data_IF_409342787601
#
_entry.id   IF_409342787601
#
_cell.length_a   1.000
_cell.length_b   1.000
_cell.length_c   1.000
_cell.angle_alpha   90.00
_cell.angle_beta   90.00
_cell.angle_gamma   90.00
#
_symmetry.space_group_name_H-M   'P 1'
#
loop_
_entity.id
_entity.type
_entity.pdbx_description
1 polymer ?
#
# COMPACT_ATOMS: atom_id res chain seq x y z
N UNK A 1 9.12 14.67 19.13
CA UNK A 1 10.46 14.11 18.25
C UNK A 1 9.15 14.43 16.83
N UNK A 2 9.65 15.36 15.91
CA UNK A 2 8.74 15.66 14.90
C UNK A 2 9.40 14.77 14.17
N UNK A 3 8.91 13.86 13.15
CA UNK A 3 9.16 12.50 12.60
C UNK A 3 8.69 13.13 11.05
N UNK A 4 10.14 13.38 10.33
CA UNK A 4 9.78 13.91 9.00
C UNK A 4 8.87 12.87 8.04
N UNK A 5 7.55 12.97 7.97
CA UNK A 5 6.84 12.61 7.23
C UNK A 5 6.25 12.17 5.95
N UNK A 6 6.87 11.11 4.86
CA UNK A 6 6.35 11.96 3.42
C UNK A 6 5.40 10.76 3.64
N UNK A 7 4.44 11.27 2.31
CA UNK A 7 3.15 10.84 1.87
C UNK A 7 3.74 10.17 0.46
N UNK A 8 3.54 8.96 -0.39
CA UNK A 8 3.71 8.80 -1.55
C UNK A 8 2.79 8.19 -2.15
N UNK A 9 1.71 8.94 -2.50
CA UNK A 9 0.45 8.76 -3.25
C UNK A 9 0.81 8.50 -4.96
N UNK A 10 -0.72 8.27 -5.06
CA UNK A 10 -0.98 7.48 -6.86
C UNK A 10 -1.93 6.39 -7.10
N UNK A 11 -2.34 6.29 -8.27
CA UNK A 11 -3.49 5.43 -8.66
C UNK A 11 -2.58 4.13 -8.94
N UNK A 12 -3.35 3.28 -8.83
CA UNK A 12 -3.25 1.78 -8.79
C UNK A 12 -2.43 1.49 -9.89
N UNK A 13 -1.15 0.47 -9.65
CA UNK A 13 -0.35 -0.04 -10.60
C UNK A 13 0.87 1.35 -10.96
N UNK A 14 0.76 2.69 -10.61
CA UNK A 14 1.49 3.68 -11.32
C UNK A 14 3.34 3.60 -10.56
N UNK A 15 3.20 2.83 -9.60
CA UNK A 15 4.71 2.34 -9.00
C UNK A 15 4.99 3.17 -8.09
N UNK A 16 4.25 3.09 -7.31
CA UNK A 16 4.51 3.42 -5.76
C UNK A 16 5.34 3.07 -5.07
N UNK A 17 5.33 1.74 -4.60
CA UNK A 17 6.22 0.38 -4.08
C UNK A 17 7.38 0.57 -4.84
N UNK A 18 7.73 0.81 -6.16
CA UNK A 18 9.08 0.88 -6.74
C UNK A 18 9.56 2.12 -6.45
N UNK A 19 9.13 3.24 -6.57
CA UNK A 19 9.71 4.38 -6.08
C UNK A 19 10.22 4.73 -4.37
N UNK A 20 9.12 3.37 -3.56
CA UNK A 20 9.85 3.58 -1.88
C UNK A 20 10.75 2.68 -1.98
N UNK A 21 11.12 1.27 -3.01
CA UNK A 21 12.47 0.44 -2.82
C UNK A 21 13.58 1.80 -3.44
N UNK A 22 13.37 2.12 -4.39
CA UNK A 22 14.79 3.12 -4.95
C UNK A 22 14.85 4.23 -3.89
N UNK A 23 14.29 4.67 -3.12
CA UNK A 23 14.43 5.69 -1.91
C UNK A 23 15.17 4.81 -0.71
N UNK A 24 14.96 3.75 -0.76
CA UNK A 24 15.35 2.79 0.34
C UNK A 24 16.80 2.18 0.34
N UNK A 25 16.86 1.84 -0.66
CA UNK A 25 18.47 2.09 -1.50
C UNK A 25 18.94 2.83 -1.41
N UNK A 26 18.59 4.35 -1.40
CA UNK A 26 19.28 5.62 -0.88
C UNK A 26 19.65 6.12 0.59
N UNK A 27 18.75 5.12 1.44
CA UNK A 27 18.61 5.63 2.81
C UNK A 27 20.33 5.85 3.37
N UNK A 28 20.40 7.14 4.13
CA UNK A 28 21.66 7.14 4.54
C UNK A 28 22.02 6.12 5.82
N UNK A 29 23.24 6.31 5.84
CA UNK A 29 23.96 5.08 6.86
C UNK A 29 22.81 5.77 8.28
N UNK A 30 22.76 4.93 9.07
CA UNK A 30 22.47 5.56 10.68
C UNK A 30 21.32 6.25 10.81
N UNK A 31 20.32 6.33 9.82
CA UNK A 31 19.11 6.72 9.95
C UNK A 31 18.22 4.97 10.33
N UNK A 32 17.06 5.65 10.87
CA UNK A 32 16.38 4.58 10.80
C UNK A 32 14.82 5.02 10.06
N UNK A 33 14.62 4.43 9.50
CA UNK A 33 13.15 4.52 8.58
C UNK A 33 12.23 3.51 9.19
N UNK A 34 11.02 4.49 9.11
CA UNK A 34 9.86 2.82 8.71
C UNK A 34 9.33 3.70 7.71
N UNK A 35 8.77 2.11 7.54
CA UNK A 35 7.72 2.19 6.34
C UNK A 35 6.20 1.64 6.73
N UNK A 36 5.17 2.96 6.37
CA UNK A 36 3.20 2.25 6.84
C UNK A 36 3.09 2.21 5.15
N UNK A 37 2.77 0.64 4.48
CA UNK A 37 2.45 0.20 3.35
C UNK A 37 0.93 0.11 3.84
N UNK A 38 0.05 0.41 3.34
CA UNK A 38 -1.59 0.05 3.25
C UNK A 38 -1.89 -0.66 1.60
N UNK A 39 -1.37 -1.15 1.39
CA UNK A 39 -1.68 -2.04 0.63
C UNK A 39 -1.78 -3.57 0.81
N UNK A 40 -2.81 -4.33 0.96
CA UNK A 40 -3.29 -5.60 1.03
C UNK A 40 -2.29 -6.62 0.24
N UNK A 41 -1.68 -7.13 0.90
CA UNK A 41 -1.10 -8.21 0.09
C UNK A 41 0.76 -8.31 -0.92
N UNK A 42 1.02 -7.02 -0.42
CA UNK A 42 2.67 -7.27 -0.38
C UNK A 42 3.68 -7.72 0.37
N UNK A 43 3.09 -8.53 1.23
CA UNK A 43 3.61 -9.69 2.14
C UNK A 43 4.14 -10.68 1.80
N UNK A 44 5.18 -10.55 0.41
CA UNK A 44 5.65 -11.75 0.01
C UNK A 44 7.20 -11.93 -0.54
N UNK A 45 7.39 -10.48 -0.81
CA UNK A 45 8.81 -10.09 -1.27
C UNK A 45 9.86 -9.06 -0.87
N UNK A 46 8.76 -8.28 -0.39
CA UNK A 46 9.25 -6.97 0.13
C UNK A 46 9.55 -7.02 1.89
N UNK A 47 8.69 -7.78 2.41
CA UNK A 47 8.54 -7.84 3.94
C UNK A 47 10.09 -8.70 4.17
N UNK A 48 10.67 -9.61 3.23
CA UNK A 48 11.58 -9.91 3.30
C UNK A 48 13.28 -9.64 3.32
N UNK A 49 12.88 -7.98 2.44
CA UNK A 49 13.75 -6.96 2.58
C UNK A 49 13.58 -6.08 3.56
N UNK A 50 12.05 -5.98 3.85
CA UNK A 50 11.92 -5.07 5.19
C UNK A 50 11.77 -5.08 6.87
N UNK A 51 11.90 -6.74 7.22
CA UNK A 51 12.06 -7.35 8.60
C UNK A 51 13.31 -6.50 8.92
N UNK A 52 12.82 -5.84 10.31
CA UNK A 52 13.79 -5.02 11.09
C UNK A 52 15.18 -6.08 11.09
N UNK A 53 15.57 -5.35 10.12
CA UNK A 53 17.34 -6.51 10.43
C UNK A 53 18.56 -4.85 10.40
N UNK A 54 19.55 -5.32 10.98
CA UNK A 54 20.60 -4.56 11.33
C UNK A 54 20.68 -2.94 10.49
N UNK A 55 19.89 -3.21 9.05
CA UNK A 55 19.46 -2.30 8.18
C UNK A 55 18.93 -0.84 8.29
N UNK A 56 18.26 -1.01 9.49
CA UNK A 56 17.67 0.34 9.96
C UNK A 56 16.30 0.48 8.98
N UNK A 57 15.58 -0.17 8.76
CA UNK A 57 14.18 -0.17 7.98
C UNK A 57 13.40 -1.33 9.10
N UNK A 58 11.88 -0.72 9.00
CA UNK A 58 11.08 -1.07 10.02
C UNK A 58 10.08 -0.83 8.94
N UNK A 59 9.20 -2.21 8.79
CA UNK A 59 7.84 -1.94 8.20
C UNK A 59 6.57 -2.10 9.30
N UNK A 60 5.80 -1.43 8.90
CA UNK A 60 4.27 -1.61 9.49
C UNK A 60 3.31 -2.21 8.49
N UNK A 61 2.35 -2.27 8.67
CA UNK A 61 1.22 -2.81 7.87
C UNK A 61 0.02 -2.71 9.10
N UNK A 62 -1.11 -1.76 8.34
CA UNK A 62 -2.26 -1.51 8.93
C UNK A 62 -3.34 -2.62 8.63
N UNK A 63 -3.15 -3.45 9.55
CA UNK A 63 -3.97 -4.66 10.02
C UNK A 63 -5.94 -4.42 10.03
N UNK A 64 -6.61 -4.84 8.94
CA UNK A 64 -7.75 -4.74 8.48
C UNK A 64 -8.18 -4.00 7.59
N UNK A 65 -7.60 -3.73 6.58
CA UNK A 65 -8.36 -2.77 5.35
C UNK A 65 -7.64 -2.21 4.76
N UNK A 66 -8.56 -1.61 3.19
CA UNK A 66 -8.06 -0.44 2.87
C UNK A 66 -7.90 1.21 4.12
N UNK A 67 -6.73 2.03 3.91
CA UNK A 67 -6.47 2.95 3.89
C UNK A 67 -8.19 3.98 3.87
N UNK A 68 -9.32 3.56 2.60
CA UNK A 68 -9.74 4.33 2.26
C UNK A 68 -10.68 4.64 3.46
N UNK A 69 -10.81 3.51 4.81
CA UNK A 69 -11.26 4.26 5.82
C UNK A 69 -10.08 4.94 7.20
N UNK A 70 -9.72 5.67 6.15
CA UNK A 70 -8.91 6.82 6.99
C UNK A 70 -9.00 7.20 8.28
N UNK A 71 -10.26 7.09 8.55
CA UNK A 71 -11.05 7.31 10.08
C UNK A 71 -10.97 6.30 11.10
N UNK A 72 -10.00 5.12 10.97
CA UNK A 72 -10.39 3.98 11.55
C UNK A 72 -9.39 3.93 12.65
N UNK A 73 -9.89 3.61 14.01
CA UNK A 73 -9.15 3.05 14.69
C UNK A 73 -7.60 2.09 13.97
N UNK A 74 -7.89 1.21 13.74
CA UNK A 74 -6.70 -0.22 12.71
C UNK A 74 -5.34 1.45 12.32
N UNK A 75 -5.52 2.14 11.85
CA UNK A 75 -4.71 3.30 11.18
C UNK A 75 -3.95 4.08 12.27
N UNK A 76 -4.54 4.56 13.02
CA UNK A 76 -3.98 5.20 14.10
C UNK A 76 -3.24 4.17 15.25
N UNK A 77 -3.91 2.64 15.64
CA UNK A 77 -3.03 2.18 16.44
C UNK A 77 -1.97 1.31 15.75
N UNK A 78 -2.19 1.32 13.98
CA UNK A 78 -0.92 0.57 13.37
C UNK A 78 0.20 1.60 13.49
N UNK A 79 -0.17 2.93 13.06
CA UNK A 79 1.36 3.84 12.94
C UNK A 79 1.68 3.80 14.51
N UNK A 80 0.48 4.44 15.35
CA UNK A 80 1.33 4.46 16.74
C UNK A 80 2.13 3.42 17.40
N UNK A 81 2.01 2.20 16.64
CA UNK A 81 2.38 0.86 17.22
C UNK A 81 3.92 0.88 16.51
N UNK A 82 3.84 1.45 14.76
CA UNK A 82 5.27 1.26 14.47
C UNK A 82 6.24 2.06 14.90
N UNK A 83 5.63 2.99 14.97
CA UNK A 83 6.66 4.77 15.66
C UNK A 83 6.77 4.46 17.21
N UNK A 84 6.35 3.44 17.91
CA UNK A 84 6.80 3.19 19.13
C UNK A 84 8.29 2.05 18.78
N UNK A 85 7.57 1.41 18.40
CA UNK A 85 9.02 0.23 18.12
C UNK A 85 9.87 0.56 17.07
N UNK A 86 9.99 1.27 15.93
CA UNK A 86 10.77 1.69 15.22
C UNK A 86 11.42 2.72 15.74
N UNK A 87 11.14 3.83 16.30
CA UNK A 87 11.37 5.10 16.82
C UNK A 87 12.32 5.43 15.26
N UNK A 88 11.64 5.99 14.57
CA UNK A 88 12.02 5.78 13.19
C UNK A 88 12.69 7.60 13.03
N UNK A 89 13.29 8.06 12.33
CA UNK A 89 14.12 9.50 12.31
C UNK A 89 13.22 9.93 10.86
N UNK A 90 13.01 8.44 10.03
CA UNK A 90 12.09 9.27 8.51
C UNK A 90 10.89 8.25 8.69
N UNK A 91 9.37 8.64 8.13
CA UNK A 91 8.26 8.11 8.25
C UNK A 91 8.20 7.87 6.52
N UNK A 92 7.91 6.73 5.62
CA UNK A 92 7.12 6.71 4.42
C UNK A 92 5.57 6.30 4.77
N UNK A 93 4.65 6.44 3.93
CA UNK A 93 3.51 6.32 4.04
C UNK A 93 3.13 5.90 2.55
N UNK A 94 2.39 4.41 2.01
CA UNK A 94 2.20 4.35 1.00
C UNK A 94 0.22 3.98 1.38
N UNK A 95 -0.15 5.01 1.00
CA UNK A 95 -1.83 4.78 0.71
C UNK A 95 -2.07 3.65 -0.30
N UNK A 96 -3.22 2.97 -0.18
CA UNK A 96 -3.98 2.32 -1.36
C UNK A 96 -3.95 3.02 -2.24
N UNK A 97 -3.55 2.77 -3.43
CA UNK A 97 -4.07 3.44 -5.37
C UNK A 97 -5.32 3.76 -4.90
N UNK A 98 -6.36 2.78 -4.87
CA UNK A 98 -7.78 3.43 -4.44
C UNK A 98 -7.95 4.14 -3.54
N UNK A 99 -7.32 4.92 -2.51
CA UNK A 99 -7.47 5.58 -1.29
C UNK A 99 -7.49 7.20 -1.74
N UNK A 100 -8.30 7.85 -0.89
CA UNK A 100 -8.22 9.40 -0.84
C UNK A 100 -7.28 9.71 -0.12
N UNK A 101 -6.04 10.13 -1.08
CA UNK A 101 -4.55 10.58 -0.56
C UNK A 101 -4.67 11.78 0.38
N UNK A 102 -5.58 12.74 -0.48
CA UNK A 102 -5.99 14.19 0.56
C UNK A 102 -6.30 14.05 1.75
N UNK A 103 -7.43 13.12 2.14
CA UNK A 103 -8.04 13.23 3.23
C UNK A 103 -6.92 12.46 4.10
N UNK A 104 -5.96 11.72 4.00
CA UNK A 104 -5.01 10.86 4.82
C UNK A 104 -3.92 12.04 5.33
N UNK A 105 -3.03 13.21 4.52
CA UNK A 105 -2.66 13.83 4.38
C UNK A 105 -3.55 14.78 5.91
N UNK A 106 -4.33 15.21 5.35
CA UNK A 106 -4.91 16.05 6.66
C UNK A 106 -5.34 15.47 7.81
N UNK A 107 -5.28 14.01 7.84
CA UNK A 107 -5.54 13.56 9.06
C UNK A 107 -4.15 13.18 9.82
N UNK A 108 -2.88 13.03 9.10
CA UNK A 108 -1.74 13.34 9.54
C UNK A 108 -1.09 14.55 10.12
N UNK A 109 -2.11 15.58 9.77
CA UNK A 109 -1.79 16.70 10.37
C UNK A 109 -2.40 17.68 11.19
N UNK A 110 -3.44 16.67 11.55
CA UNK A 110 -4.31 16.81 12.63
C UNK A 110 -4.02 16.31 13.72
N UNK A 111 -4.56 16.42 14.85
CA UNK A 111 -4.48 15.79 16.23
C UNK A 111 -4.85 14.12 16.06
N UNK A 112 -4.14 12.73 16.68
CA UNK A 112 -3.14 13.08 17.67
C UNK A 112 -1.67 13.40 17.13
N UNK A 113 -1.60 13.27 15.63
CA UNK A 113 -0.05 13.41 15.03
C UNK A 113 0.16 14.51 14.57
N UNK A 114 -0.11 15.49 14.86
CA UNK A 114 0.40 17.13 14.70
C UNK A 114 1.58 17.13 15.61
N UNK A 115 1.85 16.66 16.37
CA UNK A 115 2.73 16.62 17.48
C UNK A 115 3.67 16.10 17.46
N UNK A 116 3.21 14.52 16.37
CA UNK A 116 4.36 13.49 16.41
C UNK A 116 5.24 13.70 14.76
N UNK A 117 4.48 14.16 13.86
CA UNK A 117 5.02 13.71 12.34
C UNK A 117 4.77 15.52 12.03
N UNK A 118 6.38 15.78 11.32
CA UNK A 118 6.70 16.59 10.41
C UNK A 118 5.97 16.42 8.88
N UNK A 119 4.70 16.57 8.35
CA UNK A 119 4.67 16.03 6.89
C UNK A 119 5.06 16.95 6.28
N UNK A 120 5.45 16.45 5.15
CA UNK A 120 6.39 16.89 4.06
C UNK A 120 5.81 16.65 3.00
N UNK A 121 5.42 18.02 2.00
CA UNK A 121 4.88 17.63 0.76
C UNK A 121 4.76 16.39 0.40
N UNK A 122 4.21 16.48 -0.51
CA UNK A 122 3.30 14.59 -0.66
C UNK A 122 4.16 14.46 -2.02
N UNK A 123 4.13 13.56 -2.54
CA UNK A 123 4.47 12.33 -3.66
C UNK A 123 3.13 12.10 -4.27
N UNK A 124 3.11 12.43 -5.70
CA UNK A 124 1.85 11.59 -6.40
C UNK A 124 2.72 10.88 -7.53
N UNK A 125 2.92 9.82 -7.60
CA UNK A 125 2.79 9.13 -8.81
C UNK A 125 2.24 8.72 -10.02
N UNK A 126 2.24 8.60 -10.88
CA UNK A 126 1.23 9.05 -12.25
C UNK A 126 2.07 8.06 -12.92
N UNK A 127 1.06 7.26 -13.89
CA UNK A 127 1.53 6.16 -14.86
C UNK A 127 1.35 7.10 -16.42
N UNK A 128 2.88 7.92 -16.41
CA UNK A 128 2.65 8.60 -17.73
C UNK A 128 2.49 8.21 -18.84
N UNK A 129 2.84 6.69 -19.26
CA UNK A 129 1.82 5.83 -20.56
C UNK A 129 0.23 5.76 -20.23
N UNK A 130 0.13 5.16 -19.54
CA UNK A 130 -1.65 5.69 -19.47
C UNK A 130 -1.93 6.65 -19.84
N UNK A 131 -1.57 7.95 -18.86
CA UNK A 131 -2.12 9.32 -18.83
C UNK A 131 -2.39 9.78 -20.11
N UNK A 132 -1.14 9.34 -20.99
CA UNK A 132 -1.09 9.89 -22.33
C UNK A 132 -1.82 9.13 -23.29
N UNK A 133 -1.80 7.38 -23.03
CA UNK A 133 -3.10 6.63 -23.65
C UNK A 133 -4.55 7.59 -23.72
N UNK A 134 -4.77 8.45 -22.74
CA UNK A 134 -6.33 9.00 -22.47
C UNK A 134 -6.66 8.21 -21.33
N UNK A 135 -6.34 7.22 -19.83
CA UNK A 135 -6.42 6.73 -19.56
C UNK A 135 -7.30 7.55 -17.99
N UNK A 136 -8.12 7.58 -17.87
CA UNK A 136 -8.67 8.75 -16.94
C UNK A 136 -8.31 8.42 -15.19
N UNK A 137 -7.70 9.46 -14.89
CA UNK A 137 -7.18 9.19 -13.23
C UNK A 137 -8.83 9.31 -12.27
N UNK A 138 -8.21 8.38 -11.49
CA UNK A 138 -9.73 7.84 -10.42
C UNK A 138 -9.66 9.45 -9.82
N UNK A 139 -11.18 9.72 -9.17
CA UNK A 139 -11.55 11.52 -8.70
C UNK A 139 -10.82 11.67 -7.52
N UNK A 140 -10.47 10.45 -6.58
CA UNK A 140 -10.20 10.51 -5.50
C UNK A 140 -8.72 11.00 -5.81
N UNK A 141 -7.68 10.83 -6.34
CA UNK A 141 -6.46 10.92 -7.08
C UNK A 141 -6.58 12.11 -8.01
N UNK A 142 -7.54 12.53 -8.62
CA UNK A 142 -7.36 13.77 -9.21
C UNK A 142 -7.18 14.80 -8.02
N UNK A 143 -8.18 15.29 -7.08
CA UNK A 143 -8.05 15.83 -5.87
C UNK A 143 -6.58 16.10 -5.21
N UNK A 144 -5.50 15.06 -5.10
CA UNK A 144 -4.90 14.93 -4.57
C UNK A 144 -3.12 15.74 -5.50
N UNK A 145 -3.40 15.71 -7.21
CA UNK A 145 -2.97 16.44 -7.44
C UNK A 145 -2.35 17.81 -7.10
N UNK A 146 -3.59 18.74 -6.92
CA UNK A 146 -3.47 20.03 -6.35
C UNK A 146 -2.85 20.11 -5.27
N UNK A 147 -2.72 19.55 -4.27
CA UNK A 147 -1.69 19.62 -3.28
C UNK A 147 -0.76 18.67 -3.24
N UNK A 148 -0.13 18.21 -4.47
CA UNK A 148 0.72 17.63 -4.36
C UNK A 148 2.57 18.50 -4.36
N UNK A 149 3.47 17.97 -3.85
CA UNK A 149 4.76 18.92 -3.53
C UNK A 149 5.70 18.39 -4.71
N UNK A 150 5.32 17.09 -4.89
CA UNK A 150 5.92 16.77 -6.39
C UNK A 150 5.37 15.58 -7.44
N UNK A 151 5.25 16.18 -8.67
CA UNK A 151 4.20 15.05 -9.62
C UNK A 151 5.41 14.36 -10.21
N UNK A 152 5.36 12.46 -9.85
CA UNK A 152 6.70 12.26 -10.46
C UNK A 152 5.65 11.02 -11.78
N UNK A 153 5.74 11.53 -13.01
CA UNK A 153 5.59 10.67 -14.04
C UNK A 153 6.15 9.95 -14.49
N UNK A 154 5.83 8.72 -14.05
CA UNK A 154 6.55 7.19 -14.28
C UNK A 154 6.16 6.41 -15.34
N UNK A 155 6.93 5.39 -15.78
CA UNK A 155 6.91 4.81 -16.99
C UNK A 155 6.68 6.17 -18.33
N UNK A 156 7.58 6.78 -18.43
CA UNK A 156 7.56 8.12 -19.06
C UNK A 156 8.83 7.42 -20.54
N UNK A 157 9.44 6.30 -20.31
CA UNK A 157 10.63 5.79 -21.75
C UNK A 157 9.81 5.65 -22.96
N UNK A 158 8.72 5.60 -22.71
CA UNK A 158 8.02 5.50 -24.12
C UNK A 158 7.69 6.76 -25.11
N UNK A 159 7.57 7.99 -23.84
CA UNK A 159 6.58 9.30 -24.21
C UNK A 159 8.11 10.15 -25.05
N UNK A 160 7.85 10.40 -26.63
CA UNK A 160 8.76 11.71 -26.70
C UNK A 160 8.25 13.48 -26.06
N UNK A 161 9.03 14.15 -26.49
CA UNK A 161 9.03 15.38 -25.72
C UNK A 161 7.64 16.29 -26.07
N UNK A 162 6.84 15.55 -27.71
CA UNK A 162 5.19 16.24 -27.87
C UNK A 162 4.67 15.76 -27.10
N UNK A 163 4.89 14.55 -26.72
CA UNK A 163 3.43 13.87 -25.41
C UNK A 163 3.39 14.36 -24.43
N UNK A 164 5.02 14.19 -24.32
CA UNK A 164 5.30 15.09 -22.27
C UNK A 164 4.72 16.53 -22.46
N UNK A 165 4.94 17.12 -23.38
CA UNK A 165 4.59 18.56 -23.03
C UNK A 165 3.15 18.89 -23.11
N UNK A 166 2.53 17.55 -24.27
CA UNK A 166 0.83 17.69 -24.23
C UNK A 166 0.64 17.48 -22.67
N UNK A 167 0.65 15.74 -22.47
CA UNK A 167 0.50 15.63 -20.82
C UNK A 167 0.96 16.69 -20.02
N UNK A 168 1.83 17.30 -19.62
CA UNK A 168 2.47 18.45 -18.42
C UNK A 168 1.63 19.74 -18.47
N UNK A 169 0.46 19.89 -19.75
CA UNK A 169 -0.16 21.09 -20.22
C UNK A 169 -1.33 20.63 -19.41
N UNK A 170 -1.74 19.51 -19.59
CA UNK A 170 -2.76 18.81 -18.29
C UNK A 170 -3.20 18.74 -17.09
N UNK A 171 -1.81 18.71 -16.65
CA UNK A 171 -2.10 18.64 -15.27
C UNK A 171 -1.51 20.08 -14.54
N UNK A 172 -1.96 19.97 -13.50
CA UNK A 172 -1.65 21.55 -12.39
C UNK A 172 -0.32 21.67 -12.22
N UNK A 173 -0.23 22.82 -12.06
CA UNK A 173 1.13 23.50 -11.87
C UNK A 173 1.48 23.36 -10.96
N UNK A 174 2.69 22.35 -10.87
CA UNK A 174 3.30 21.67 -9.75
C UNK A 174 4.97 21.67 -10.23
N UNK A 175 5.69 21.24 -8.58
CA UNK A 175 6.78 20.48 -9.66
C UNK A 175 6.70 18.94 -10.19
N UNK A 176 7.39 19.07 -11.19
CA UNK A 176 6.92 17.58 -12.35
C UNK A 176 8.44 17.22 -12.22
N UNK A 177 8.68 15.59 -12.00
CA UNK A 177 9.55 15.43 -12.66
C UNK A 177 8.94 13.51 -13.76
N UNK A 178 9.90 13.52 -15.04
CA UNK A 178 9.73 12.40 -15.42
C UNK A 178 10.64 11.10 -15.15
N UNK A 179 10.35 9.82 -15.30
CA UNK A 179 11.27 8.98 -14.21
C UNK A 179 10.92 7.34 -15.50
N UNK A 180 11.56 6.28 -14.99
CA UNK A 180 11.46 5.42 -15.16
C UNK A 180 11.58 4.69 -13.93
N UNK A 181 10.57 3.61 -13.93
CA UNK A 181 11.10 2.49 -12.94
C UNK A 181 11.00 3.08 -11.49
N UNK A 182 10.59 4.17 -11.28
CA UNK A 182 10.02 4.49 -10.01
C UNK A 182 11.59 5.36 -9.36
N UNK A 183 12.06 5.65 -10.18
CA UNK A 183 13.77 5.83 -10.06
C UNK A 183 13.50 7.52 -9.74
N UNK A 184 14.15 8.05 -7.96
CA UNK A 184 13.92 9.17 -8.01
C UNK A 184 14.66 9.60 -6.95
N UNK A 185 16.13 10.43 -6.86
CA UNK A 185 17.34 11.09 -6.43
C UNK A 185 16.42 11.79 -4.87
N UNK A 186 17.32 10.82 -4.25
CA UNK A 186 17.35 10.95 -2.72
C UNK A 186 16.65 12.66 -2.39
N UNK A 187 17.77 13.33 -3.10
CA UNK A 187 18.21 14.83 -3.09
C UNK A 187 16.84 15.47 -3.67
N UNK A 188 15.67 15.08 -4.26
CA UNK A 188 14.68 15.62 -5.24
C UNK A 188 13.02 14.93 -4.16
N UNK A 189 13.43 14.56 -3.17
CA UNK A 189 12.16 13.97 -2.63
C UNK A 189 12.02 15.46 -1.62
N UNK A 190 10.99 15.94 -1.67
CA UNK A 190 10.31 17.42 -0.92
C UNK A 190 10.66 16.73 0.42
N UNK A 191 10.83 17.69 1.44
CA UNK A 191 11.72 17.72 2.47
C UNK A 191 12.44 17.29 2.75
N UNK A 192 13.41 16.42 2.41
CA UNK A 192 14.55 15.45 2.42
C UNK A 192 15.21 16.14 3.23
N UNK A 193 15.63 17.60 3.57
CA UNK A 193 16.27 17.74 4.27
C UNK A 193 15.98 18.45 5.92
N UNK A 194 14.81 17.94 5.88
CA UNK A 194 14.37 17.93 7.20
C UNK A 194 14.63 16.57 8.14
N UNK A 195 15.35 16.89 9.16
CA UNK A 195 15.47 16.28 9.79
C UNK A 195 14.59 16.11 11.29
N UNK A 196 14.67 14.55 11.75
CA UNK A 196 13.89 14.44 13.14
C UNK A 196 14.55 15.51 14.43
N UNK A 197 13.37 16.42 14.76
CA UNK A 197 13.78 17.42 16.48
C UNK A 197 14.32 15.96 17.51
N UNK A 198 14.62 16.39 18.14
CA UNK A 198 14.67 15.34 19.75
C UNK A 198 13.78 16.62 20.29
N UNK A 199 12.16 15.91 20.15
CA UNK A 199 11.20 16.64 21.02
C UNK A 199 11.31 15.71 22.68
N UNK A 200 10.97 16.59 23.66
CA UNK A 200 11.23 16.08 24.69
C UNK A 200 9.62 15.21 24.69
N UNK A 201 9.22 14.28 25.65
CA UNK A 201 8.57 12.93 25.83
C UNK A 201 7.97 12.35 25.04
N UNK A 202 8.19 10.80 25.25
CA UNK A 202 7.40 9.61 24.78
C UNK A 202 6.07 9.66 24.98
N UNK A 203 5.50 10.68 25.55
CA UNK A 203 3.97 11.08 26.15
C UNK A 203 3.11 10.97 25.53
N UNK A 204 3.07 11.12 24.42
CA UNK A 204 2.19 11.87 23.16
C UNK A 204 2.10 10.90 21.99
N UNK A 205 2.30 9.54 22.05
CA UNK A 205 1.64 8.78 21.05
C UNK A 205 0.45 8.42 21.66
N UNK A 206 -0.65 8.18 20.99
CA UNK A 206 -2.03 8.01 21.45
C UNK A 206 -1.58 6.12 22.14
N UNK A 207 -2.32 5.60 23.28
CA UNK A 207 -1.93 4.64 23.86
C UNK A 207 -2.38 3.35 22.83
N UNK A 208 -1.30 2.87 22.69
CA UNK A 208 -1.39 1.61 21.44
C UNK A 208 -2.47 0.78 22.52
N UNK A 209 -3.79 0.74 22.00
CA UNK A 209 -4.39 -0.68 21.62
C UNK A 209 -3.74 -1.81 21.22
N UNK A 210 -3.60 -2.62 22.12
CA UNK A 210 -2.83 -3.87 22.02
C UNK A 210 -3.61 -4.66 20.50
N UNK A 211 -2.54 -4.86 19.77
CA UNK A 211 -3.23 -6.04 18.60
C UNK A 211 -4.03 -7.15 19.24
N UNK A 212 -5.41 -6.95 19.36
CA UNK A 212 -6.51 -7.90 19.44
C UNK A 212 -6.21 -9.12 18.47
N UNK A 213 -5.80 -10.12 18.46
CA UNK A 213 -5.37 -10.92 17.11
C UNK A 213 -7.20 -10.82 16.63
N UNK A 214 -6.36 -11.60 15.21
CA UNK A 214 -8.19 -11.56 14.97
C UNK A 214 -8.25 -12.64 15.23
N UNK A 215 -9.55 -12.38 16.37
CA UNK A 215 -10.24 -13.87 17.23
C UNK A 215 -11.07 -14.45 15.72
N UNK A 216 -10.46 -15.54 15.36
CA UNK A 216 -11.88 -15.80 14.49
C UNK A 216 -12.35 -16.76 15.98
N UNK A 217 -13.77 -16.26 15.57
CA UNK A 217 -14.85 -17.55 16.67
C UNK A 217 -14.90 -18.55 15.82
N UNK A 218 -14.91 -18.94 14.31
CA UNK A 218 -14.49 -20.46 13.96
C UNK A 218 -13.21 -19.79 12.94
N UNK A 219 -12.40 -21.39 12.94
CA UNK A 219 -11.85 -21.27 12.37
C UNK A 219 -11.57 -21.70 11.11
N UNK A 220 -12.62 -21.85 10.81
CA UNK A 220 -13.00 -22.66 9.22
C UNK A 220 -13.62 -21.46 8.07
N UNK A 221 -14.13 -20.48 8.92
CA UNK A 221 -15.09 -19.75 8.27
C UNK A 221 -13.55 -18.34 8.32
N UNK A 222 -13.94 -17.85 7.22
CA UNK A 222 -13.15 -16.60 7.21
C UNK A 222 -13.54 -15.21 7.47
N UNK A 223 -12.58 -14.17 7.68
CA UNK A 223 -13.10 -12.59 8.01
C UNK A 223 -13.05 -12.20 6.84
N UNK A 224 -14.22 -11.74 6.54
CA UNK A 224 -14.64 -11.07 5.13
C UNK A 224 -14.94 -9.72 5.33
N UNK A 225 -14.35 -8.71 4.24
CA UNK A 225 -14.24 -7.39 4.44
C UNK A 225 -14.72 -6.88 2.75
N UNK A 226 -15.92 -6.03 2.45
CA UNK A 226 -15.94 -5.07 1.29
C UNK A 226 -15.87 -4.11 1.58
N UNK A 227 -15.16 -3.30 0.35
CA UNK A 227 -15.58 -1.74 0.31
C UNK A 227 -15.71 -1.17 -1.03
N UNK A 228 -16.57 -0.84 -1.23
CA UNK A 228 -17.29 0.00 -2.03
C UNK A 228 -17.52 1.52 -2.35
N UNK A 229 -16.72 1.95 -3.42
CA UNK A 229 -16.34 3.49 -3.95
C UNK A 229 -16.52 3.76 -4.93
N UNK A 230 -16.31 5.28 -5.33
CA UNK A 230 -16.79 5.60 -6.55
C UNK A 230 -15.69 5.45 -8.08
N UNK A 231 -14.64 4.48 -7.51
CA UNK A 231 -13.58 4.24 -8.74
C UNK A 231 -13.74 2.60 -8.68
N UNK A 232 -14.18 1.92 -8.16
CA UNK A 232 -14.34 0.53 -7.85
C UNK A 232 -14.62 -0.14 -6.29
N UNK A 233 -15.37 -1.34 -7.01
CA UNK A 233 -15.26 -2.73 -5.46
C UNK A 233 -14.30 -3.51 -5.24
N UNK A 234 -13.95 -3.17 -3.92
CA UNK A 234 -13.08 -5.02 -3.53
C UNK A 234 -13.50 -5.14 -2.65
N UNK A 235 -13.24 -7.03 -2.18
CA UNK A 235 -13.48 -8.07 -1.18
C UNK A 235 -12.21 -8.19 -0.79
N UNK A 236 -12.19 -9.18 0.46
CA UNK A 236 -11.42 -9.43 0.85
C UNK A 236 -11.43 -10.25 2.11
N UNK A 237 -10.55 -11.77 2.33
CA UNK A 237 -10.93 -12.58 3.13
C UNK A 237 -9.68 -12.84 3.77
N UNK A 238 -9.57 -12.98 4.86
CA UNK A 238 -8.67 -13.79 5.97
C UNK A 238 -8.96 -14.89 6.65
N UNK A 239 -8.34 -16.01 6.15
CA UNK A 239 -8.33 -17.25 6.82
C UNK A 239 -7.32 -17.91 7.66
N UNK A 240 -7.97 -18.68 8.87
CA UNK A 240 -7.15 -18.96 9.84
C UNK A 240 -6.14 -19.76 9.27
N UNK A 241 -4.71 -19.73 9.61
CA UNK A 241 -3.57 -20.36 9.61
C UNK A 241 -3.72 -22.06 9.16
N UNK A 242 -4.62 -22.68 9.85
CA UNK A 242 -5.15 -24.16 9.43
C UNK A 242 -5.95 -24.62 8.72
N UNK A 243 -6.25 -23.12 7.77
CA UNK A 243 -6.74 -23.56 6.10
C UNK A 243 -5.64 -23.68 5.16
N UNK A 244 -5.85 -24.76 4.73
CA UNK A 244 -5.10 -24.66 3.21
C UNK A 244 -5.53 -24.53 2.04
N UNK A 245 -4.93 -24.12 0.96
CA UNK A 245 -5.77 -24.13 -0.70
C UNK A 245 -5.03 -25.18 -1.41
N UNK A 246 -5.44 -25.45 -2.64
CA UNK A 246 -5.21 -25.86 -3.61
C UNK A 246 -4.76 -24.33 -4.64
N UNK A 247 -3.24 -24.52 -5.03
CA UNK A 247 -3.26 -23.40 -5.75
C UNK A 247 -3.44 -23.19 -7.02
N UNK A 248 -3.74 -24.65 -7.61
CA UNK A 248 -3.55 -25.10 -9.21
C UNK A 248 -5.52 -24.91 -9.32
N UNK A 249 -6.26 -24.71 -8.21
CA UNK A 249 -7.64 -24.83 -7.83
C UNK A 249 -8.07 -23.23 -7.72
N UNK A 250 -7.33 -22.18 -6.64
CA UNK A 250 -7.27 -20.76 -6.72
C UNK A 250 -6.99 -20.26 -7.78
N UNK A 251 -5.92 -20.80 -8.90
CA UNK A 251 -5.89 -20.08 -9.88
C UNK A 251 -6.59 -19.83 -11.24
N UNK A 252 -7.61 -21.11 -11.36
CA UNK A 252 -8.50 -22.22 -12.01
C UNK A 252 -9.75 -21.27 -11.40
N UNK A 253 -10.12 -21.03 -10.64
CA UNK A 253 -11.11 -20.27 -10.16
C UNK A 253 -11.09 -18.89 -10.41
N UNK A 254 -9.99 -17.94 -9.98
CA UNK A 254 -9.71 -16.55 -10.55
C UNK A 254 -9.67 -16.49 -11.71
N UNK A 255 -9.15 -17.34 -13.04
CA UNK A 255 -9.56 -17.12 -14.43
C UNK A 255 -10.98 -17.23 -15.00
N UNK A 256 -11.74 -17.41 -13.82
CA UNK A 256 -13.28 -17.70 -14.03
C UNK A 256 -13.71 -15.94 -13.35
N UNK A 257 -13.14 -15.46 -12.58
CA UNK A 257 -13.45 -14.00 -11.81
C UNK A 257 -13.16 -13.15 -12.90
N UNK A 258 -13.69 -11.61 -12.86
CA UNK A 258 -13.53 -10.56 -13.58
C UNK A 258 -12.93 -9.54 -12.81
N UNK A 259 -11.62 -9.93 -12.14
CA UNK A 259 -11.04 -8.83 -11.38
C UNK A 259 -10.24 -8.05 -12.39
N UNK A 260 -10.27 -6.64 -11.56
CA UNK A 260 -8.57 -5.84 -12.10
C UNK A 260 -7.88 -5.93 -11.59
N UNK A 261 -7.10 -6.30 -9.94
CA UNK A 261 -6.35 -6.94 -9.74
C UNK A 261 -6.42 -8.05 -8.09
N UNK A 262 -6.22 -8.82 -8.37
CA UNK A 262 -5.83 -10.09 -7.39
C UNK A 262 -4.29 -10.58 -6.67
N UNK A 263 -4.86 -9.99 -5.43
CA UNK A 263 -3.46 -10.12 -4.51
C UNK A 263 -3.49 -11.25 -2.91
N UNK A 264 -2.88 -12.21 -3.33
CA UNK A 264 -2.88 -13.27 -2.53
C UNK A 264 -1.69 -13.85 -1.77
N UNK A 265 -1.84 -14.08 -0.51
CA UNK A 265 -1.05 -14.99 0.29
C UNK A 265 -1.62 -16.18 0.33
N UNK A 266 -1.57 -17.77 0.42
CA UNK A 266 -1.98 -18.46 0.84
C UNK A 266 -0.50 -19.54 1.73
N UNK A 267 -1.62 -20.18 2.64
CA UNK A 267 -1.00 -21.75 3.04
C UNK A 267 -1.26 -22.60 2.27
N UNK A 268 -0.52 -23.17 1.16
CA UNK A 268 -0.86 -24.38 0.42
C UNK A 268 -0.69 -25.60 0.82
N UNK A 269 -1.42 -26.31 0.48
CA UNK A 269 -1.50 -27.93 0.40
C UNK A 269 -0.30 -28.62 0.91
N UNK A 270 1.09 -28.29 0.18
CA UNK A 270 2.11 -28.71 0.95
C UNK A 270 2.67 -28.27 1.55
N UNK A 271 1.90 -27.35 2.63
CA UNK A 271 2.33 -26.58 4.00
C UNK A 271 3.17 -25.63 3.66
N UNK A 272 3.58 -24.95 2.44
CA UNK A 272 4.63 -23.92 2.26
C UNK A 272 3.44 -22.51 2.02
N UNK A 273 3.73 -21.62 2.35
CA UNK A 273 3.30 -20.47 1.48
C UNK A 273 3.72 -19.36 0.65
N UNK A 274 2.60 -18.96 -0.09
CA UNK A 274 3.11 -18.95 -1.50
C UNK A 274 2.28 -17.54 -1.51
N UNK A 275 2.74 -16.42 -2.01
CA UNK A 275 1.92 -15.07 -2.61
C UNK A 275 1.91 -14.74 -3.97
N UNK A 276 0.97 -14.03 -4.45
CA UNK A 276 0.79 -13.72 -5.80
C UNK A 276 -0.03 -12.29 -6.06
N UNK A 277 0.31 -11.65 -7.04
CA UNK A 277 -0.22 -10.63 -7.37
C UNK A 277 -0.20 -10.35 -9.15
N UNK A 278 -1.51 -9.97 -9.26
CA UNK A 278 -1.68 -10.17 -10.43
C UNK A 278 -2.79 -8.78 -11.07
N UNK A 279 -2.94 -8.69 -12.04
CA UNK A 279 -3.78 -7.49 -12.87
C UNK A 279 -4.49 -7.53 -14.04
N UNK A 280 -5.58 -7.30 -14.07
CA UNK A 280 -6.43 -7.40 -15.17
C UNK A 280 -6.54 -9.12 -15.71
N UNK A 281 -7.04 -9.59 -14.62
CA UNK A 281 -7.26 -10.98 -15.23
C UNK A 281 -5.46 -12.03 -15.88
N UNK A 282 -4.55 -11.50 -15.41
CA UNK A 282 -3.17 -11.82 -15.93
C UNK A 282 -3.21 -13.39 -14.86
N UNK A 283 -2.50 -14.04 -15.92
CA UNK A 283 -2.35 -15.42 -14.64
C UNK A 283 -1.40 -14.88 -13.48
N UNK A 284 -1.42 -15.91 -12.28
CA UNK A 284 -0.92 -16.00 -11.77
C UNK A 284 0.69 -16.31 -11.28
N UNK A 285 1.63 -15.07 -10.95
CA UNK A 285 3.02 -15.97 -11.10
C UNK A 285 3.26 -16.20 -9.59
N UNK A 286 2.94 -17.29 -8.91
CA UNK A 286 3.44 -17.48 -7.55
C UNK A 286 4.98 -17.49 -7.16
N UNK A 287 5.15 -16.79 -5.93
CA UNK A 287 6.52 -16.90 -5.26
C UNK A 287 6.31 -17.51 -3.75
N UNK A 288 7.65 -18.28 -3.49
CA UNK A 288 7.17 -18.48 -1.93
C UNK A 288 7.21 -17.07 -1.54
N UNK A 289 6.68 -17.39 -0.33
CA UNK A 289 6.08 -16.27 1.43
C UNK A 289 6.46 -16.92 2.47
N UNK A 290 7.45 -15.09 3.13
CA UNK A 290 7.86 -15.74 4.51
C UNK A 290 6.72 -15.33 5.44
N UNK A 291 5.40 -15.17 5.09
CA UNK A 291 3.84 -14.86 5.39
C UNK A 291 3.97 -16.33 6.31
N UNK A 292 3.43 -16.21 7.59
CA UNK A 292 3.09 -17.40 8.53
C UNK A 292 1.74 -16.96 9.57
N UNK A 293 0.93 -16.02 9.11
CA UNK A 293 0.27 -15.98 9.79
C UNK A 293 -1.62 -16.24 9.44
N UNK A 294 -1.86 -15.78 8.79
CA UNK A 294 -2.67 -16.17 8.34
C UNK A 294 -2.95 -15.96 6.51
N UNK A 295 -3.81 -16.90 5.74
CA UNK A 295 -4.21 -16.95 4.61
C UNK A 295 -5.23 -15.23 3.60
N UNK A 296 -4.12 -14.69 3.13
CA UNK A 296 -4.94 -13.93 2.34
C UNK A 296 -5.74 -13.59 1.42
N UNK A 297 -6.73 -13.00 0.53
CA UNK A 297 -6.87 -13.02 -0.90
C UNK A 297 -7.47 -11.52 -0.65
N UNK A 298 -7.70 -10.66 -1.90
CA UNK A 298 -7.81 -9.47 -2.17
C UNK A 298 -8.57 -9.39 -3.67
N UNK A 299 -9.47 -8.84 -3.97
CA UNK A 299 -9.71 -8.66 -5.01
C UNK A 299 -10.59 -7.50 -5.16
N UNK A 300 -9.72 -7.02 -6.61
CA UNK A 300 -10.88 -5.29 -6.84
C UNK A 300 -11.24 -5.76 -8.16
N UNK A 301 -12.37 -4.82 -7.98
CA UNK A 301 -13.52 -5.38 -9.40
C UNK A 301 -13.80 -3.73 -9.82
N UNK A 302 -13.85 -3.61 -11.42
CA UNK A 302 -14.47 -2.28 -11.81
C UNK A 302 -16.27 -1.93 -11.06
N UNK A 303 -17.18 -2.87 -11.16
CA UNK A 303 -18.33 -3.08 -10.64
C UNK A 303 -18.57 -3.79 -9.28
N UNK A 304 -19.55 -3.65 -8.62
CA UNK A 304 -19.54 -4.39 -7.31
C UNK A 304 -20.26 -6.20 -7.68
N UNK A 305 -19.76 -6.75 -7.04
CA UNK A 305 -20.12 -8.29 -6.99
C UNK A 305 -20.59 -8.97 -6.08
N UNK A 306 -21.21 -10.65 -6.28
CA UNK A 306 -21.88 -10.95 -5.21
C UNK A 306 -20.16 -11.92 -4.47
N UNK A 307 -20.36 -10.86 -3.37
CA UNK A 307 -19.28 -11.62 -1.93
C UNK A 307 -19.50 -12.52 -2.19
N UNK A 308 -20.74 -13.22 -1.42
CA UNK A 308 -20.98 -14.62 -0.89
C UNK A 308 -20.80 -16.04 -1.83
N UNK A 309 -21.23 -15.43 -3.23
CA UNK A 309 -20.63 -16.11 -4.31
C UNK A 309 -19.21 -16.58 -4.64
N UNK A 310 -18.25 -15.45 -4.61
CA UNK A 310 -17.08 -14.83 -4.07
C UNK A 310 -16.35 -15.93 -3.32
N UNK A 311 -16.67 -15.70 -2.26
CA UNK A 311 -16.32 -16.79 -0.96
C UNK A 311 -16.43 -18.16 -0.76
N UNK A 312 -17.82 -18.50 -1.57
CA UNK A 312 -17.97 -20.09 -1.52
C UNK A 312 -17.26 -20.43 -2.98
N UNK A 313 -16.72 -19.93 -3.76
CA UNK A 313 -15.70 -20.66 -4.96
C UNK A 313 -14.00 -20.53 -3.97
N UNK A 314 -13.72 -19.60 -3.71
CA UNK A 314 -12.48 -19.64 -2.43
C UNK A 314 -12.39 -20.86 -2.05
N UNK A 315 -13.70 -20.65 -1.21
CA UNK A 315 -13.82 -21.80 -0.18
C UNK A 315 -13.71 -23.00 -0.37
N UNK A 316 -13.75 -23.43 -1.60
CA UNK A 316 -14.02 -24.75 -2.49
C UNK A 316 -12.90 -25.24 -3.15
N UNK A 317 -11.50 -24.28 -2.93
CA UNK A 317 -10.18 -24.60 -3.16
C UNK A 317 -9.17 -24.71 -1.77
N UNK A 318 -10.28 -25.03 -0.86
CA UNK A 318 -9.36 -25.77 0.14
C UNK A 318 -9.35 -26.93 0.15
N UNK A 319 -8.16 -27.74 1.03
CA UNK A 319 -8.12 -28.95 0.55
C UNK A 319 -8.42 -29.16 2.35
N UNK A 320 -8.61 -30.78 2.38
CA UNK A 320 -9.21 -31.15 3.67
C UNK A 320 -8.04 -31.35 4.63
#
# INVERSE_FOLDING_TARGET
>A
KHIPTHLIAGPLGAGKTTLIRELLAQKPEGERWAILINEFGQVGLDAALLTTGEDGIALGEVAGGCLCCVNGAPFQVGLGRLLRQARPDRLLIEPSGLGHPAELLRQLQDEPWREVLAVQPSVVVLDAAALAAGRPLPAAQQAALGAAGLLLLNKSESLDATARALLAAQLPARPLLWTSQGRLPLSELPGIGTHAQPGSEESKLPPGAGSLPALWSDPTLPICQIHAEAGGWSVGWRWHPSQRFDRDQVAQWLAAVPWRRAKLVLHGADGSWHSANALDGAPLAWRASEWRRDSRLELIFAEAQDAAALQAGLAACRVA
#
